data_IF_612585444902
#
_entry.id   IF_612585444902
#
_cell.length_a   1.000
_cell.length_b   1.000
_cell.length_c   1.000
_cell.angle_alpha   90.00
_cell.angle_beta   90.00
_cell.angle_gamma   90.00
#
_symmetry.space_group_name_H-M   'P 1'
#
loop_
_entity.id
_entity.type
_entity.pdbx_description
1 polymer ?
#
# COMPACT_ATOMS: atom_id res chain seq x y z
N UNK A 1 -13.73 -4.35 -22.86
CA UNK A 1 -15.15 -4.73 -22.55
C UNK A 1 -15.27 -6.11 -21.83
N UNK A 2 -16.65 -5.96 -21.22
CA UNK A 2 -16.42 -7.17 -20.23
C UNK A 2 -18.08 -7.25 -20.82
N UNK A 3 -18.51 -9.33 -19.74
CA UNK A 3 -18.97 -9.91 -20.88
C UNK A 3 -20.72 -9.69 -19.94
N UNK A 4 -20.93 -8.83 -18.94
CA UNK A 4 -21.94 -8.59 -18.35
C UNK A 4 -22.41 -7.19 -18.90
N UNK A 5 -23.93 -6.88 -19.21
CA UNK A 5 -24.26 -6.14 -19.36
C UNK A 5 -25.79 -5.44 -18.75
N UNK A 6 -26.73 -4.91 -19.43
CA UNK A 6 -27.43 -4.37 -18.42
C UNK A 6 -28.73 -5.74 -18.33
N UNK A 7 -28.96 -6.98 -18.35
CA UNK A 7 -29.59 -8.33 -18.29
C UNK A 7 -29.12 -8.57 -16.91
N UNK A 8 -27.85 -7.91 -16.63
CA UNK A 8 -26.84 -8.78 -15.61
C UNK A 8 -27.29 -7.46 -14.26
N UNK A 9 -28.04 -6.03 -14.21
CA UNK A 9 -28.05 -5.00 -13.51
C UNK A 9 -26.90 -3.90 -13.52
N UNK A 10 -25.91 -4.14 -14.97
CA UNK A 10 -25.22 -3.79 -14.63
C UNK A 10 -25.67 -2.05 -15.03
N UNK A 11 -24.95 -0.88 -14.28
CA UNK A 11 -25.36 0.53 -14.74
C UNK A 11 -23.91 1.34 -14.81
N UNK A 12 -24.18 2.35 -15.40
CA UNK A 12 -22.93 3.08 -15.82
C UNK A 12 -22.34 3.83 -14.77
N UNK A 13 -21.13 4.15 -14.51
CA UNK A 13 -20.63 4.76 -13.34
C UNK A 13 -20.10 3.64 -12.17
N UNK A 14 -20.69 2.35 -12.77
CA UNK A 14 -20.34 1.43 -11.66
C UNK A 14 -19.00 1.02 -11.39
N UNK A 15 -18.28 1.23 -10.46
CA UNK A 15 -16.96 0.67 -10.08
C UNK A 15 -16.74 -0.51 -9.80
N UNK A 16 -15.34 -0.84 -11.22
CA UNK A 16 -14.64 -2.19 -11.03
C UNK A 16 -13.32 -1.82 -10.30
N UNK A 17 -13.33 -3.25 -9.85
CA UNK A 17 -12.07 -3.67 -9.40
C UNK A 17 -11.87 -5.44 -9.26
N UNK A 18 -10.59 -5.65 -9.10
CA UNK A 18 -9.91 -6.93 -8.97
C UNK A 18 -9.16 -7.27 -7.88
N UNK A 19 -9.31 -8.25 -7.64
CA UNK A 19 -8.46 -8.62 -6.66
C UNK A 19 -7.43 -8.52 -6.14
N UNK A 20 -6.49 -6.89 -6.45
CA UNK A 20 -5.51 -6.60 -6.30
C UNK A 20 -5.71 -4.50 -6.03
N UNK A 21 -6.35 -4.63 -6.46
CA UNK A 21 -6.88 -3.16 -6.51
C UNK A 21 -8.12 -2.34 -7.72
N UNK A 22 -8.62 -0.89 -7.07
CA UNK A 22 -9.65 -0.68 -8.19
C UNK A 22 -8.87 -0.47 -10.44
N UNK A 23 -9.75 -1.45 -10.79
CA UNK A 23 -9.64 -1.30 -12.31
C UNK A 23 -9.97 -0.12 -12.70
N UNK A 24 -11.21 0.79 -12.87
CA UNK A 24 -11.87 1.87 -13.44
C UNK A 24 -13.12 1.58 -12.87
N UNK A 25 -14.16 2.23 -13.89
CA UNK A 25 -15.84 2.20 -14.21
C UNK A 25 -16.44 1.69 -15.20
N UNK A 26 -17.69 1.59 -15.32
CA UNK A 26 -18.03 1.36 -16.31
C UNK A 26 -18.91 2.87 -16.79
N UNK A 27 -18.77 2.62 -18.73
CA UNK A 27 -18.69 3.90 -19.01
C UNK A 27 -19.98 3.69 -20.58
N UNK A 28 -20.53 2.67 -20.95
CA UNK A 28 -21.59 2.45 -21.58
C UNK A 28 -21.94 0.86 -21.09
N UNK A 29 -23.40 0.74 -21.48
CA UNK A 29 -24.05 -0.46 -20.98
C UNK A 29 -24.85 -0.99 -21.90
N UNK A 30 -24.61 -2.39 -22.43
CA UNK A 30 -25.14 -2.88 -23.62
C UNK A 30 -26.25 -4.09 -23.03
N UNK A 31 -26.51 -4.89 -23.66
CA UNK A 31 -27.60 -5.78 -23.59
C UNK A 31 -27.14 -7.18 -22.74
N UNK A 32 -25.61 -7.19 -23.08
CA UNK A 32 -25.19 -8.63 -22.57
C UNK A 32 -23.61 -8.35 -22.27
N UNK A 33 -23.73 -6.99 -22.40
CA UNK A 33 -22.03 -6.71 -22.51
C UNK A 33 -21.82 -5.17 -21.91
N UNK A 34 -20.53 -4.66 -21.20
CA UNK A 34 -20.18 -3.10 -21.32
C UNK A 34 -18.65 -2.81 -21.67
N UNK A 35 -18.94 -1.43 -21.93
CA UNK A 35 -17.52 -0.58 -21.50
C UNK A 35 -17.04 -0.39 -20.44
N UNK A 36 -15.59 0.34 -20.28
CA UNK A 36 -14.65 0.13 -19.34
C UNK A 36 -13.84 1.13 -19.26
N UNK A 37 -13.82 2.16 -18.63
CA UNK A 37 -12.55 3.09 -18.71
C UNK A 37 -11.77 2.51 -17.79
N UNK A 38 -10.56 2.80 -17.66
CA UNK A 38 -9.95 2.33 -16.57
C UNK A 38 -9.34 3.79 -16.14
N UNK A 39 -8.37 3.12 -15.15
CA UNK A 39 -8.09 4.04 -14.10
C UNK A 39 -6.41 4.68 -14.85
N UNK A 40 -6.09 4.15 -15.63
CA UNK A 40 -4.91 4.44 -16.48
C UNK A 40 -5.32 5.03 -17.79
N UNK A 41 -6.62 5.59 -17.85
CA UNK A 41 -7.30 6.50 -19.38
C UNK A 41 -6.49 7.67 -19.06
N UNK A 42 -6.52 8.57 -19.86
CA UNK A 42 -6.39 10.09 -19.60
C UNK A 42 -7.51 10.52 -19.28
N UNK A 43 -8.42 10.12 -19.17
CA UNK A 43 -9.94 10.63 -19.22
C UNK A 43 -10.30 10.75 -18.10
N UNK A 44 -9.60 9.49 -17.29
CA UNK A 44 -10.14 9.03 -15.44
C UNK A 44 -9.58 10.32 -14.47
N UNK A 45 -10.63 10.29 -14.00
CA UNK A 45 -9.95 11.04 -12.53
C UNK A 45 -10.62 10.51 -11.58
N UNK A 46 -10.04 9.87 -10.47
CA UNK A 46 -10.61 9.17 -9.20
C UNK A 46 -9.89 9.99 -7.96
N UNK A 47 -11.09 10.67 -7.55
CA UNK A 47 -10.66 10.98 -5.99
C UNK A 47 -10.10 9.58 -4.61
N UNK A 48 -8.97 9.73 -4.69
CA UNK A 48 -8.25 9.26 -3.54
C UNK A 48 -7.36 9.62 -2.18
N UNK A 49 -7.33 9.01 -1.16
CA UNK A 49 -6.81 9.66 -0.27
C UNK A 49 -5.41 8.73 0.30
N UNK A 50 -4.58 9.44 0.33
CA UNK A 50 -3.54 9.17 1.07
C UNK A 50 -3.54 8.44 2.81
N UNK A 51 -3.38 7.35 2.47
CA UNK A 51 -3.57 6.18 3.93
C UNK A 51 -2.95 6.67 5.37
N UNK A 52 -1.44 7.31 5.12
CA UNK A 52 -1.18 7.50 5.94
C UNK A 52 -1.22 8.87 6.65
N UNK A 53 -2.23 9.67 6.32
CA UNK A 53 -2.08 11.13 6.39
C UNK A 53 -3.31 11.71 5.92
N UNK A 54 -4.65 11.44 5.38
CA UNK A 54 -5.73 11.39 4.99
C UNK A 54 -5.46 12.47 3.87
N UNK A 55 -4.77 13.02 3.59
CA UNK A 55 -4.81 14.12 2.42
C UNK A 55 -5.33 13.35 1.18
N UNK A 56 -6.51 13.98 1.07
CA UNK A 56 -7.34 13.84 -0.88
C UNK A 56 -7.10 14.50 -1.32
N UNK A 57 -7.05 13.82 -2.66
CA UNK A 57 -6.42 14.15 -4.08
C UNK A 57 -6.74 13.34 -4.95
N UNK A 58 -6.71 14.56 -6.30
CA UNK A 58 -7.78 13.73 -7.54
C UNK A 58 -5.95 12.88 -8.13
N UNK A 59 -6.18 11.21 -8.30
CA UNK A 59 -5.31 10.78 -9.44
C UNK A 59 -6.24 10.78 -10.71
N UNK A 60 -5.03 11.26 -11.53
CA UNK A 60 -5.61 11.29 -13.04
C UNK A 60 -4.34 9.83 -14.15
N UNK A 61 -5.36 9.16 -14.67
CA UNK A 61 -4.58 8.40 -15.78
C UNK A 61 -3.54 9.34 -16.50
N UNK A 62 -3.12 8.94 -16.76
CA UNK A 62 -1.51 9.15 -17.98
C UNK A 62 -0.98 8.39 -19.07
N UNK A 63 -1.82 7.72 -20.00
CA UNK A 63 -2.02 6.36 -20.14
C UNK A 63 -1.65 5.26 -19.69
N UNK A 64 -2.30 3.80 -20.28
CA UNK A 64 -1.96 2.48 -19.14
C UNK A 64 -0.52 1.97 -19.61
N UNK A 65 0.52 3.14 -20.03
CA UNK A 65 2.06 2.63 -20.29
C UNK A 65 3.05 3.20 -19.49
N UNK A 66 2.06 4.21 -18.56
CA UNK A 66 2.84 5.08 -17.34
C UNK A 66 2.31 5.01 -16.09
N UNK A 67 2.66 5.52 -14.91
CA UNK A 67 1.82 5.42 -13.94
C UNK A 67 1.26 6.37 -13.96
N UNK A 68 -0.08 6.42 -12.85
CA UNK A 68 -0.98 7.31 -12.75
C UNK A 68 -0.31 9.21 -11.89
N UNK A 69 -0.50 9.99 -12.48
CA UNK A 69 -0.83 11.48 -12.01
C UNK A 69 -1.77 11.88 -10.88
N UNK A 70 -0.86 12.56 -9.48
CA UNK A 70 -1.56 13.50 -8.88
C UNK A 70 -1.71 14.79 -9.63
N UNK A 71 -2.95 14.75 -9.54
CA UNK A 71 -3.00 16.36 -9.98
C UNK A 71 -2.51 17.79 -9.23
N UNK A 72 -1.66 18.34 -9.28
CA UNK A 72 -0.80 19.86 -8.88
C UNK A 72 -1.29 19.98 -7.58
N UNK A 73 -0.34 19.23 -6.79
CA UNK A 73 -0.20 19.37 -5.25
C UNK A 73 0.64 20.48 -5.46
N UNK A 74 0.43 21.83 -4.16
CA UNK A 74 1.70 22.47 -3.32
C UNK A 74 2.14 21.60 -3.05
N UNK A 75 3.69 22.81 -3.47
CA UNK A 75 5.12 21.75 -3.18
C UNK A 75 5.55 21.51 -1.54
N UNK A 76 4.40 22.12 -0.82
CA UNK A 76 4.48 21.66 1.08
C UNK A 76 3.61 20.28 1.29
N UNK A 77 3.05 19.87 0.46
CA UNK A 77 2.29 18.68 0.72
C UNK A 77 2.94 17.98 1.69
N UNK A 78 2.25 16.74 2.57
CA UNK A 78 3.69 15.91 3.03
C UNK A 78 2.62 14.65 2.27
N UNK A 79 3.51 14.55 0.46
CA UNK A 79 3.82 12.99 0.26
C UNK A 79 4.82 12.53 0.22
N UNK A 80 4.54 11.08 0.34
CA UNK A 80 6.28 10.10 -0.13
C UNK A 80 6.30 9.06 -0.63
N UNK A 81 7.25 8.84 -1.10
CA UNK A 81 7.28 7.61 -1.94
C UNK A 81 7.12 6.22 -1.08
N UNK A 82 6.74 5.60 -1.35
CA UNK A 82 5.50 4.60 -0.95
C UNK A 82 4.54 4.84 -0.64
N UNK A 83 4.14 5.61 0.07
CA UNK A 83 2.80 6.28 0.29
C UNK A 83 1.31 5.26 -0.51
N UNK A 84 0.75 4.62 0.53
CA UNK A 84 -0.37 3.86 -0.13
C UNK A 84 -1.70 4.85 -0.22
N UNK A 85 -2.13 4.64 -1.80
CA UNK A 85 -3.22 5.30 -2.23
C UNK A 85 -4.37 4.86 -2.08
N UNK A 86 -5.64 5.35 -1.51
CA UNK A 86 -6.93 4.08 -1.19
C UNK A 86 -8.19 5.21 -1.85
N UNK A 87 -9.37 4.76 -2.34
CA UNK A 87 -10.50 5.54 -2.87
C UNK A 87 -10.89 6.47 -1.67
N UNK A 88 -11.16 7.84 -1.55
CA UNK A 88 -11.51 8.94 -0.92
C UNK A 88 -13.24 8.35 -0.73
N UNK A 89 -14.07 7.73 -1.79
CA UNK A 89 -15.43 8.32 -1.76
C UNK A 89 -16.11 9.11 -2.05
N UNK A 90 -15.66 10.58 -2.42
CA UNK A 90 -15.76 11.59 -2.80
C UNK A 90 -16.54 11.52 -4.36
N UNK A 91 -17.78 11.73 -3.98
CA UNK A 91 -18.47 11.84 -5.33
C UNK A 91 -19.18 10.51 -5.24
N UNK A 92 -19.13 9.36 -4.36
CA UNK A 92 -19.94 8.82 -4.29
C UNK A 92 -20.10 7.40 -5.24
N UNK A 93 -19.06 7.91 -6.50
CA UNK A 93 -18.86 6.77 -6.86
C UNK A 93 -18.39 5.38 -6.70
N UNK A 94 -16.99 5.55 -6.20
CA UNK A 94 -16.31 4.86 -5.85
C UNK A 94 -16.29 4.54 -4.25
N UNK A 95 -16.81 3.09 -3.70
CA UNK A 95 -16.96 3.47 -2.27
C UNK A 95 -15.00 3.69 -1.06
N UNK A 96 -15.52 4.31 -0.31
CA UNK A 96 -14.07 4.41 0.07
C UNK A 96 -13.10 3.49 1.15
N UNK A 97 -11.65 3.42 0.66
CA UNK A 97 -10.75 2.51 1.31
C UNK A 97 -10.67 0.93 0.47
N UNK A 98 -10.71 1.35 -0.86
CA UNK A 98 -9.85 0.62 -1.74
C UNK A 98 -8.59 0.45 -2.31
N UNK A 99 -8.23 -0.08 -2.65
CA UNK A 99 -6.42 0.05 -2.86
C UNK A 99 -6.41 0.47 -4.46
N UNK A 100 -6.00 1.57 -5.09
CA UNK A 100 -5.79 2.00 -5.76
C UNK A 100 -3.92 2.21 -6.39
N UNK A 101 -3.21 2.58 -5.78
CA UNK A 101 -1.72 2.44 -6.15
C UNK A 101 -0.61 2.97 -4.90
N UNK A 102 0.76 3.08 -4.97
CA UNK A 102 1.85 3.35 -4.67
C UNK A 102 2.27 4.41 -5.36
N UNK A 103 2.54 5.38 -4.37
CA UNK A 103 3.89 6.81 -4.72
C UNK A 103 4.61 6.07 -5.71
N UNK A 104 5.15 6.48 -6.62
CA UNK A 104 6.53 5.71 -7.00
C UNK A 104 7.34 7.02 -7.36
N UNK A 105 7.19 8.07 -7.25
CA UNK A 105 7.68 9.38 -7.46
C UNK A 105 7.47 10.48 -7.27
N UNK A 106 8.12 11.49 -6.18
CA UNK A 106 7.70 12.87 -5.93
C UNK A 106 8.85 13.68 -6.59
N UNK A 107 8.57 14.77 -7.43
CA UNK A 107 9.39 15.78 -7.91
C UNK A 107 8.54 16.97 -7.93
N UNK A 108 9.47 17.71 -7.22
CA UNK A 108 8.96 19.05 -7.23
C UNK A 108 9.28 20.13 -8.91
N UNK A 109 8.75 20.39 -9.33
CA UNK A 109 9.03 21.25 -10.56
C UNK A 109 9.50 22.60 -9.81
N UNK A 110 10.37 23.01 -9.79
CA UNK A 110 11.02 24.34 -9.67
C UNK A 110 10.78 25.77 -10.17
N UNK A 111 9.95 25.49 -11.63
CA UNK A 111 9.64 26.23 -12.60
C UNK A 111 8.77 26.86 -12.47
N UNK A 112 7.02 25.43 -12.12
CA UNK A 112 5.68 26.05 -12.05
C UNK A 112 5.47 25.81 -10.65
N UNK A 113 6.24 25.77 -9.58
CA UNK A 113 6.16 25.79 -7.85
C UNK A 113 5.24 24.59 -7.40
N UNK A 114 5.02 23.28 -8.13
CA UNK A 114 4.19 22.40 -7.83
C UNK A 114 4.69 21.33 -7.91
N UNK A 115 4.63 20.11 -7.21
CA UNK A 115 4.70 18.93 -7.36
C UNK A 115 4.25 18.15 -8.77
N UNK A 116 5.29 17.24 -9.22
CA UNK A 116 4.57 16.24 -10.10
C UNK A 116 4.99 14.80 -9.30
N UNK A 117 3.46 14.54 -8.64
CA UNK A 117 3.74 12.85 -8.22
C UNK A 117 3.06 12.20 -9.37
N UNK A 118 3.81 10.81 -9.26
CA UNK A 118 3.14 9.51 -9.80
C UNK A 118 3.09 8.56 -8.73
N UNK A 119 1.91 7.78 -9.09
CA UNK A 119 1.67 6.48 -8.36
C UNK A 119 1.45 4.94 -9.37
N UNK A 120 1.80 4.31 -8.93
CA UNK A 120 1.95 2.64 -9.81
C UNK A 120 0.93 2.03 -8.90
N UNK A 121 -0.07 1.27 -10.17
CA UNK A 121 -1.35 1.14 -9.69
C UNK A 121 -1.36 -0.28 -9.14
N UNK A 122 -1.90 -1.08 -8.17
CA UNK A 122 -2.03 -1.98 -7.35
C UNK A 122 -2.91 -3.43 -8.15
N UNK A 123 -3.68 -2.35 -8.93
CA UNK A 123 -4.60 -3.46 -10.28
C UNK A 123 -3.36 -3.65 -11.23
N UNK A 124 -3.15 -4.88 -11.67
CA UNK A 124 -2.64 -5.66 -13.10
C UNK A 124 -3.59 -5.24 -14.17
N UNK A 125 -3.23 -3.73 -14.57
CA UNK A 125 -4.23 -2.92 -15.60
C UNK A 125 -3.70 -4.27 -17.03
N UNK A 126 -2.73 -4.09 -17.34
CA UNK A 126 -2.27 -5.38 -18.53
C UNK A 126 -2.64 -6.55 -19.03
N UNK A 127 -3.20 -7.08 -17.64
CA UNK A 127 -3.38 -8.56 -17.51
C UNK A 127 -4.65 -8.95 -16.82
N UNK A 128 -5.72 -8.40 -16.67
CA UNK A 128 -7.02 -8.56 -16.69
C UNK A 128 -7.80 -9.70 -16.80
N UNK A 129 -8.09 -10.85 -16.02
CA UNK A 129 -8.78 -11.82 -16.65
C UNK A 129 -10.53 -12.23 -15.94
N UNK A 130 -10.31 -11.69 -14.72
CA UNK A 130 -11.77 -11.83 -13.82
C UNK A 130 -11.62 -10.44 -12.94
N UNK A 131 -12.82 -10.01 -12.69
CA UNK A 131 -13.37 -8.96 -12.70
C UNK A 131 -14.38 -8.60 -11.60
N UNK A 132 -14.51 -7.65 -10.67
CA UNK A 132 -16.04 -7.45 -9.36
C UNK A 132 -16.36 -6.15 -9.72
N UNK A 133 -17.52 -6.41 -10.21
CA UNK A 133 -18.54 -5.12 -10.09
C UNK A 133 -19.04 -4.89 -8.99
N UNK A 134 -18.54 -3.72 -8.31
CA UNK A 134 -19.33 -3.08 -6.97
C UNK A 134 -20.83 -2.76 -6.90
N UNK A 135 -21.65 -3.49 -6.43
CA UNK A 135 -23.24 -2.89 -6.21
C UNK A 135 -23.11 -2.00 -4.58
N UNK A 136 -23.51 -0.90 -4.46
CA UNK A 136 -23.90 -0.10 -2.90
C UNK A 136 -22.46 0.74 -3.20
N UNK A 137 -21.72 1.20 -4.10
CA UNK A 137 -21.34 2.49 -4.16
C UNK A 137 -22.16 3.71 -4.27
N UNK A 138 -22.98 3.56 -3.54
CA UNK A 138 -23.61 4.89 -2.68
C UNK A 138 -24.55 5.49 -4.33
N UNK A 139 -25.70 5.11 -4.84
CA UNK A 139 -26.50 6.29 -5.12
C UNK A 139 -27.78 7.03 -4.08
N UNK A 140 -26.35 7.19 -2.85
CA UNK A 140 -26.52 8.17 -1.94
C UNK A 140 -25.93 8.01 -0.43
N UNK A 141 -24.64 9.11 -1.49
CA UNK A 141 -23.88 9.21 -0.50
C UNK A 141 -23.71 10.20 0.63
N UNK A 142 -24.49 10.14 1.33
CA UNK A 142 -24.50 10.76 2.40
C UNK A 142 -23.65 11.02 3.53
N UNK A 143 -22.70 9.73 3.77
CA UNK A 143 -22.02 9.06 5.42
C UNK A 143 -20.72 8.62 4.30
N UNK A 144 -19.85 9.72 4.89
CA UNK A 144 -18.57 9.67 4.26
C UNK A 144 -18.03 8.66 5.97
N UNK A 145 -16.70 8.23 5.14
CA UNK A 145 -16.79 7.04 6.51
C UNK A 145 -15.80 7.73 7.71
N UNK A 146 -15.61 7.34 8.75
CA UNK A 146 -14.90 8.24 9.70
C UNK A 146 -13.41 8.10 9.42
N UNK A 147 -12.50 8.83 9.72
CA UNK A 147 -11.04 8.78 9.20
C UNK A 147 -10.29 7.11 9.39
N UNK A 148 -10.58 6.65 10.99
CA UNK A 148 -10.29 5.90 11.64
C UNK A 148 -10.47 3.92 11.06
N UNK A 149 -11.65 4.07 10.65
CA UNK A 149 -12.78 3.33 9.96
C UNK A 149 -12.07 3.20 8.68
N UNK A 150 -11.86 4.12 7.70
CA UNK A 150 -11.33 4.09 6.43
C UNK A 150 -10.15 3.41 6.39
N UNK A 151 -9.06 3.74 7.60
CA UNK A 151 -7.64 2.53 7.73
C UNK A 151 -8.44 1.44 8.21
N UNK A 152 -8.89 1.23 9.21
CA UNK A 152 -9.39 -0.24 9.22
C UNK A 152 -9.81 -1.01 7.36
N UNK A 153 -10.63 -0.43 7.26
CA UNK A 153 -11.21 -0.99 5.91
C UNK A 153 -10.10 -1.27 5.00
N UNK A 154 -9.34 0.01 4.73
CA UNK A 154 -8.67 -0.06 3.96
C UNK A 154 -7.49 -0.75 4.29
N UNK A 155 -6.70 -1.06 5.48
CA UNK A 155 -5.63 -2.14 5.92
C UNK A 155 -6.43 -3.71 5.44
N UNK A 156 -7.65 -3.75 5.86
CA UNK A 156 -8.31 -5.11 6.04
C UNK A 156 -8.30 -5.69 4.60
N UNK A 157 -8.62 -5.12 3.39
CA UNK A 157 -8.87 -4.97 1.94
C UNK A 157 -7.68 -5.22 1.59
N UNK A 158 -6.67 -4.13 2.27
CA UNK A 158 -5.25 -4.34 1.38
C UNK A 158 -4.29 -5.68 1.72
N UNK A 159 -4.68 -6.47 2.96
CA UNK A 159 -4.48 -7.79 3.63
C UNK A 159 -5.16 -8.98 3.22
N UNK A 160 -6.66 -8.39 2.74
CA UNK A 160 -7.50 -9.45 1.84
C UNK A 160 -6.62 -9.49 0.20
N UNK A 161 -6.49 -8.18 -0.33
CA UNK A 161 -5.90 -8.59 -2.04
C UNK A 161 -4.76 -8.44 -2.37
N UNK A 162 -3.79 -8.46 -0.95
CA UNK A 162 -2.49 -8.40 -1.05
C UNK A 162 -1.52 -9.32 -0.31
N UNK A 163 -1.23 -10.51 -0.43
CA UNK A 163 -1.59 -11.68 0.44
C UNK A 163 0.32 -11.39 0.76
N UNK A 164 1.67 -10.80 0.23
CA UNK A 164 2.55 -10.41 -0.52
C UNK A 164 3.59 -9.52 -0.23
N UNK A 165 2.57 -8.26 0.55
CA UNK A 165 3.03 -6.83 0.39
C UNK A 165 3.08 -6.91 2.10
N UNK A 166 3.22 -8.05 3.30
CA UNK A 166 3.51 -8.02 3.99
C UNK A 166 4.87 -8.79 4.33
N UNK A 167 6.05 -8.38 4.52
CA UNK A 167 7.03 -9.26 5.16
C UNK A 167 6.84 -10.29 6.54
N UNK A 168 7.31 -11.74 5.80
CA UNK A 168 6.90 -12.92 6.62
C UNK A 168 6.93 -12.48 7.82
N UNK A 169 6.69 -13.05 8.95
CA UNK A 169 6.20 -12.17 10.35
C UNK A 169 7.39 -12.71 10.86
N UNK A 170 8.20 -14.13 10.48
CA UNK A 170 9.82 -14.09 10.52
C UNK A 170 10.80 -13.52 10.50
N UNK A 171 10.63 -12.57 9.94
CA UNK A 171 11.44 -11.17 9.44
C UNK A 171 11.68 -10.26 10.57
N UNK A 172 10.28 -10.17 11.55
CA UNK A 172 9.99 -8.99 12.95
C UNK A 172 10.93 -9.63 13.84
N UNK A 173 11.27 -10.62 14.26
CA UNK A 173 12.08 -12.15 15.09
C UNK A 173 13.65 -11.17 14.69
N UNK A 174 14.10 -10.36 15.35
CA UNK A 174 15.60 -10.62 15.45
C UNK A 174 16.25 -12.07 16.21
N UNK A 175 17.71 -11.51 15.39
CA UNK A 175 18.37 -13.01 15.66
C UNK A 175 18.30 -13.19 17.45
N UNK A 176 17.87 -14.54 17.92
CA UNK A 176 17.89 -14.58 19.44
C UNK A 176 19.19 -14.58 20.08
N UNK A 177 19.19 -13.68 20.95
CA UNK A 177 19.84 -13.00 21.75
C UNK A 177 20.45 -14.19 22.54
N UNK A 178 21.92 -13.99 22.56
CA UNK A 178 22.95 -15.24 23.17
C UNK A 178 22.38 -15.40 24.48
N UNK A 179 22.17 -16.79 24.73
CA UNK A 179 21.56 -16.89 26.55
C UNK A 179 22.82 -16.76 27.40
N UNK A 180 22.41 -15.73 28.27
CA UNK A 180 23.63 -15.48 29.30
C UNK A 180 22.87 -16.72 30.36
N UNK A 181 23.41 -17.79 30.08
CA UNK A 181 23.36 -18.84 31.95
C UNK A 181 23.86 -17.95 32.88
N UNK A 182 23.23 -17.25 33.80
CA UNK A 182 24.27 -17.20 35.09
C UNK A 182 23.44 -18.04 36.06
N UNK A 183 24.19 -18.78 36.94
CA UNK A 183 24.89 -18.58 38.04
C UNK A 183 23.61 -19.84 38.88
N UNK A 184 24.65 -20.34 39.72
CA UNK A 184 24.07 -21.07 41.08
C UNK A 184 23.39 -22.44 41.58
N UNK A 185 24.09 -23.79 41.96
CA UNK A 185 25.34 -23.80 42.68
C UNK A 185 25.02 -25.19 43.87
N UNK A 186 26.06 -25.82 43.75
CA UNK A 186 26.06 -26.58 44.93
C UNK A 186 27.73 -27.38 45.34
N UNK A 187 28.54 -27.21 46.27
CA UNK A 187 28.91 -27.91 46.88
C UNK A 187 30.12 -29.19 46.75
N UNK A 188 31.56 -28.80 46.60
CA UNK A 188 32.22 -29.19 47.81
C UNK A 188 33.02 -30.80 47.57
N UNK A 189 34.32 -31.28 47.72
CA UNK A 189 35.75 -30.47 48.47
C UNK A 189 36.58 -31.53 47.86
N UNK A 190 37.96 -30.67 48.45
CA UNK A 190 39.93 -30.95 48.41
C UNK A 190 40.07 -32.12 47.75
N UNK A 191 41.42 -31.60 47.27
CA UNK A 191 42.65 -32.28 47.59
C UNK A 191 43.97 -31.92 47.24
N UNK A 192 45.27 -31.79 47.65
CA UNK A 192 46.49 -30.78 47.57
C UNK A 192 47.04 -31.37 46.63
N UNK A 193 47.83 -30.74 46.00
CA UNK A 193 49.27 -30.73 46.00
C UNK A 193 50.07 -29.55 45.50
N UNK A 194 51.40 -29.54 45.74
CA UNK A 194 52.21 -28.05 46.07
C UNK A 194 53.47 -27.61 44.45
N UNK A 195 54.65 -27.31 45.04
CA UNK A 195 54.82 -25.75 43.90
C UNK A 195 56.24 -25.97 43.69
N UNK A 196 56.37 -25.11 42.41
CA UNK A 196 57.80 -25.31 42.50
C UNK A 196 57.47 -23.25 41.30
N UNK A 197 57.99 -22.03 41.37
CA UNK A 197 59.47 -21.39 41.12
C UNK A 197 59.52 -20.97 39.59
N UNK A 198 60.24 -19.51 39.11
CA UNK A 198 60.89 -18.88 39.69
C UNK A 198 60.94 -18.04 38.22
N UNK A 199 60.98 -16.56 38.31
CA UNK A 199 61.82 -15.62 38.38
C UNK A 199 61.30 -14.95 37.07
N UNK A 200 61.43 -13.73 37.14
CA UNK A 200 61.89 -12.05 36.32
C UNK A 200 62.80 -12.64 35.38
N UNK A 201 62.82 -11.51 34.05
CA UNK A 201 63.19 -10.55 33.63
C UNK A 201 63.19 -10.03 32.55
N UNK A 202 62.89 -8.79 32.16
CA UNK A 202 63.61 -6.89 31.45
C UNK A 202 63.14 -6.92 29.67
N UNK A 203 62.73 -6.10 29.89
CA UNK A 203 63.17 -4.81 29.02
C UNK A 203 63.93 -5.73 27.99
N UNK A 204 63.80 -5.19 26.56
CA UNK A 204 63.37 -2.98 26.39
C UNK A 204 63.50 -2.98 24.82
N UNK A 205 62.56 -1.93 24.64
CA UNK A 205 63.14 -1.27 22.99
C UNK A 205 64.53 -0.86 23.14
N UNK A 206 64.67 -0.49 21.89
CA UNK A 206 64.07 0.26 21.31
C UNK A 206 63.46 0.27 19.69
#
# INVERSE_FOLDING_TARGET
VIDKGSVNGVYEGQPIISDKGVVGQVVAVGKITSRVMLICDSSHALPIQVLRNDIRVIAAGNGCTEDLQLEHLPGNTDIRVGDVLVTSGLGGRFPEGYPVGVVSSVKLDTQRAYTVIQARPTAGLQRLRYLLLLWGADRNGTMPMAPDEVHRVANERLMQMMPQVLPAASEMMGPPAPDNASAAGSTAPATQTTPAAASSSRRGQP
#
